data_IF_685255409839
#
_entry.id   IF_685255409839
#
_cell.length_a   1.000
_cell.length_b   1.000
_cell.length_c   1.000
_cell.angle_alpha   90.00
_cell.angle_beta   90.00
_cell.angle_gamma   90.00
#
_symmetry.space_group_name_H-M   'P 1'
#
loop_
_entity.id
_entity.type
_entity.pdbx_description
1 polymer ?
#
# COMPACT_ATOMS: atom_id res chain seq x y z
N UNK A 1 21.96 5.21 23.73
CA UNK A 1 22.13 3.77 22.59
C UNK A 1 20.47 3.54 22.01
N UNK A 2 20.59 4.24 20.41
CA UNK A 2 19.14 4.03 20.02
C UNK A 2 19.69 3.49 18.42
N UNK A 3 19.93 1.73 18.41
CA UNK A 3 20.19 1.26 17.15
C UNK A 3 19.13 1.80 16.36
N UNK A 4 19.47 2.85 14.90
CA UNK A 4 18.56 2.70 14.14
C UNK A 4 17.58 1.47 13.87
N UNK A 5 16.67 1.08 13.89
CA UNK A 5 16.00 0.04 13.63
C UNK A 5 16.24 -0.34 11.97
N UNK A 6 17.10 -1.63 11.42
CA UNK A 6 17.02 -1.47 10.01
C UNK A 6 16.21 -2.03 10.10
N UNK A 7 15.42 -0.70 9.59
CA UNK A 7 14.05 -1.11 8.39
C UNK A 7 14.71 -1.94 7.17
N UNK A 8 15.16 -3.40 7.36
CA UNK A 8 15.62 -3.98 6.27
C UNK A 8 14.46 -3.24 4.84
N UNK A 9 15.49 -2.59 3.91
CA UNK A 9 14.86 -1.79 3.05
C UNK A 9 15.00 -3.22 2.18
N UNK A 10 13.49 -3.55 2.19
CA UNK A 10 13.25 -4.86 0.86
C UNK A 10 13.19 -3.49 -0.56
N UNK A 11 14.51 -3.51 -0.79
CA UNK A 11 14.67 -2.34 -2.10
C UNK A 11 14.07 -3.08 -3.59
N UNK A 12 12.71 -3.27 -3.77
CA UNK A 12 12.30 -3.51 -4.40
C UNK A 12 12.05 -2.58 -5.95
N UNK A 13 11.89 -2.58 -6.75
CA UNK A 13 12.13 -1.42 -7.89
C UNK A 13 10.31 -0.85 -7.84
N UNK A 14 10.46 0.59 -7.65
CA UNK A 14 9.18 1.29 -7.39
C UNK A 14 8.23 0.87 -8.90
N UNK A 15 7.27 1.14 -8.67
CA UNK A 15 5.94 1.04 -9.47
C UNK A 15 6.54 2.03 -10.89
N UNK A 16 6.34 1.53 -11.92
CA UNK A 16 6.66 1.88 -13.39
C UNK A 16 5.82 1.34 -14.13
N UNK A 17 5.93 1.89 -15.36
CA UNK A 17 4.91 1.08 -16.33
C UNK A 17 5.28 -0.16 -16.76
N UNK A 18 6.34 -0.62 -16.71
CA UNK A 18 6.46 -1.64 -16.84
C UNK A 18 6.88 -2.92 -16.29
N UNK A 19 6.80 -2.89 -14.90
CA UNK A 19 7.16 -3.47 -13.68
C UNK A 19 6.08 -4.01 -13.03
N UNK A 20 4.98 -3.70 -13.43
CA UNK A 20 3.81 -3.90 -12.33
C UNK A 20 3.59 -5.46 -12.32
N UNK A 21 4.09 -6.52 -12.76
CA UNK A 21 3.59 -7.85 -12.59
C UNK A 21 4.71 -8.56 -11.43
N UNK A 22 5.76 -7.99 -11.57
CA UNK A 22 6.80 -8.25 -10.25
C UNK A 22 6.82 -7.56 -9.39
N UNK A 23 6.42 -5.84 -9.55
CA UNK A 23 6.30 -4.77 -7.89
C UNK A 23 4.72 -5.44 -7.70
N UNK A 24 3.68 -5.89 -8.04
CA UNK A 24 2.69 -6.31 -7.45
C UNK A 24 2.71 -7.27 -6.62
N UNK A 25 3.67 -8.47 -6.97
CA UNK A 25 3.69 -9.83 -6.04
C UNK A 25 4.91 -9.11 -4.83
N UNK A 26 5.85 -8.45 -5.14
CA UNK A 26 7.25 -8.31 -4.54
C UNK A 26 6.31 -7.46 -2.77
N UNK A 27 5.46 -6.13 -3.56
CA UNK A 27 4.50 -5.48 -2.40
C UNK A 27 3.34 -6.29 -2.28
N UNK A 28 2.86 -7.18 -2.23
CA UNK A 28 2.06 -8.38 -1.62
C UNK A 28 2.78 -8.57 -0.79
N UNK A 29 4.15 -9.46 -0.74
CA UNK A 29 4.77 -9.85 0.24
C UNK A 29 5.42 -9.23 1.10
N UNK A 30 5.95 -7.72 1.12
CA UNK A 30 5.74 -6.77 1.82
C UNK A 30 4.93 -6.66 2.93
N UNK A 31 3.51 -6.32 2.50
CA UNK A 31 2.15 -6.06 3.28
C UNK A 31 2.05 -7.56 4.10
N UNK A 32 2.64 -8.23 3.56
CA UNK A 32 2.05 -9.27 4.34
C UNK A 32 2.89 -9.44 5.59
N UNK A 33 4.33 -9.27 5.39
CA UNK A 33 5.47 -9.57 6.14
C UNK A 33 5.54 -8.23 7.16
N UNK A 34 4.94 -6.88 7.06
CA UNK A 34 4.26 -5.65 7.71
C UNK A 34 3.03 -6.35 8.52
N UNK A 35 2.02 -7.13 7.84
CA UNK A 35 1.02 -7.67 8.51
C UNK A 35 -0.28 -6.19 7.86
N UNK A 36 0.18 -5.85 7.12
CA UNK A 36 -0.64 -4.46 6.82
C UNK A 36 -1.37 -5.15 5.12
N UNK A 37 -1.52 -6.42 4.77
CA UNK A 37 -2.19 -7.16 3.91
C UNK A 37 -4.15 -7.03 3.94
N UNK A 38 -4.23 -6.75 5.03
CA UNK A 38 -5.51 -7.08 5.27
C UNK A 38 -6.38 -5.81 4.99
N UNK A 39 -5.71 -4.81 5.10
CA UNK A 39 -5.83 -3.51 4.96
C UNK A 39 -6.32 -3.43 3.68
N UNK A 40 -5.57 -3.62 2.80
CA UNK A 40 -5.33 -3.91 1.13
C UNK A 40 -6.56 -4.87 0.86
N UNK A 41 -6.96 -5.67 1.42
CA UNK A 41 -8.32 -6.61 0.72
C UNK A 41 -9.67 -5.79 1.63
N UNK A 42 -9.58 -4.46 1.98
CA UNK A 42 -10.23 -4.24 3.32
C UNK A 42 -11.43 -5.04 4.30
N UNK A 43 -10.65 -6.85 4.16
CA UNK A 43 -11.16 -7.19 5.58
C UNK A 43 -10.78 -6.67 6.64
N UNK A 44 -9.91 -5.85 7.44
CA UNK A 44 -9.66 -5.31 8.38
C UNK A 44 -10.65 -4.81 8.90
N UNK A 45 -10.89 -5.61 9.88
CA UNK A 45 -12.14 -5.19 10.93
C UNK A 45 -11.77 -3.76 11.43
N UNK A 46 -12.85 -2.58 11.53
CA UNK A 46 -12.58 -1.33 12.34
C UNK A 46 -12.52 -2.05 14.29
N UNK A 47 -12.14 -0.79 15.23
CA UNK A 47 -11.79 -1.22 16.34
C UNK A 47 -13.41 -1.30 16.72
N UNK A 48 -13.84 -2.01 17.53
CA UNK A 48 -14.95 -1.82 18.22
C UNK A 48 -15.25 -0.88 18.87
N UNK A 49 -17.00 -0.07 19.55
CA UNK A 49 -17.06 0.96 20.33
C UNK A 49 -16.42 0.67 21.40
N UNK A 50 -16.39 -0.22 22.15
CA UNK A 50 -15.49 -0.48 23.06
C UNK A 50 -14.05 -0.88 23.30
N UNK A 51 -13.33 -0.78 21.72
CA UNK A 51 -12.01 -0.93 22.12
C UNK A 51 -11.53 0.27 23.50
N UNK A 52 -9.88 -0.48 23.92
CA UNK A 52 -9.10 0.71 24.49
C UNK A 52 -8.51 1.87 23.14
N UNK A 53 -8.17 2.59 23.90
CA UNK A 53 -7.36 4.06 23.30
C UNK A 53 -6.05 3.31 22.48
N UNK A 54 -5.55 1.93 23.36
CA UNK A 54 -4.44 1.58 22.68
C UNK A 54 -4.82 0.82 21.21
N UNK A 55 -5.69 0.07 22.07
CA UNK A 55 -6.37 -0.88 20.56
C UNK A 55 -6.88 0.33 19.10
N UNK A 56 -7.45 0.95 19.22
CA UNK A 56 -7.71 2.05 18.57
C UNK A 56 -5.77 2.73 17.96
N UNK A 57 -4.84 3.62 18.56
CA UNK A 57 -3.93 3.62 17.98
C UNK A 57 -3.52 2.68 17.11
N UNK A 58 -2.93 1.24 17.94
CA UNK A 58 -2.82 0.31 17.11
C UNK A 58 -3.13 -0.27 15.49
N UNK A 59 -4.67 0.09 15.39
CA UNK A 59 -4.80 0.11 14.28
C UNK A 59 -4.85 1.27 13.21
N UNK A 60 -4.78 2.65 13.70
CA UNK A 60 -4.43 3.65 12.93
C UNK A 60 -3.21 3.59 12.63
N UNK A 61 -2.23 3.23 13.53
CA UNK A 61 -0.66 3.48 12.92
C UNK A 61 -0.86 2.19 12.16
N UNK A 62 -1.28 0.93 12.17
CA UNK A 62 -0.93 -0.12 10.84
C UNK A 62 -1.56 0.15 9.83
N UNK A 63 -2.88 1.24 9.66
CA UNK A 63 -3.11 1.82 8.50
C UNK A 63 -2.38 3.03 8.07
N UNK A 64 -1.80 3.83 8.75
CA UNK A 64 -0.49 4.95 8.31
C UNK A 64 0.11 3.47 7.58
N UNK A 65 0.76 2.82 8.47
CA UNK A 65 1.75 1.94 7.66
C UNK A 65 1.71 1.25 6.21
N UNK A 66 0.47 1.10 6.39
CA UNK A 66 0.15 0.27 5.23
C UNK A 66 -0.10 1.29 4.39
N UNK A 67 -0.37 2.39 4.24
CA UNK A 67 -0.57 3.58 3.24
C UNK A 67 1.08 3.77 2.88
N UNK A 68 1.64 4.58 3.75
CA UNK A 68 3.43 4.93 3.81
C UNK A 68 3.89 3.60 2.82
N UNK A 69 3.81 2.37 2.92
CA UNK A 69 4.16 1.34 2.34
C UNK A 69 4.09 1.57 0.86
N UNK A 70 3.36 1.52 0.71
CA UNK A 70 2.27 1.64 -0.95
C UNK A 70 2.60 2.86 -1.70
N UNK A 71 3.02 4.30 -0.83
CA UNK A 71 2.91 5.17 -1.46
C UNK A 71 4.40 5.40 -1.67
N UNK A 72 5.27 4.81 -0.69
CA UNK A 72 6.97 4.36 -1.03
C UNK A 72 7.32 3.91 -1.85
N UNK A 73 6.71 2.77 -2.35
CA UNK A 73 6.28 1.89 -3.29
C UNK A 73 6.12 2.12 -4.64
N UNK A 74 5.63 3.13 -5.25
CA UNK A 74 5.17 3.80 -6.42
C UNK A 74 6.08 4.81 -7.06
N UNK A 75 6.42 5.08 -7.75
CA UNK A 75 7.03 6.00 -8.49
C UNK A 75 6.23 7.71 -8.00
N UNK A 76 6.59 8.84 -8.41
CA UNK A 76 5.99 9.81 -8.10
C UNK A 76 4.87 10.37 -9.27
N UNK A 77 4.87 9.87 -10.07
CA UNK A 77 3.78 10.28 -11.36
C UNK A 77 2.37 9.36 -10.62
N UNK A 78 2.67 8.52 -9.84
CA UNK A 78 1.41 7.67 -9.38
C UNK A 78 0.86 7.75 -7.97
N UNK A 79 2.02 8.49 -7.11
CA UNK A 79 1.97 9.03 -6.05
C UNK A 79 0.58 9.82 -5.73
N UNK A 80 -0.18 10.82 -6.58
CA UNK A 80 -1.26 11.29 -6.64
C UNK A 80 -2.64 10.51 -6.90
N UNK A 81 -2.32 9.37 -7.39
CA UNK A 81 -3.37 8.37 -7.75
C UNK A 81 -3.69 7.87 -6.05
N UNK A 82 -2.37 8.01 -5.36
CA UNK A 82 -3.03 7.27 -4.27
C UNK A 82 -3.31 8.38 -3.38
N UNK A 83 -2.80 9.98 -3.37
CA UNK A 83 -3.12 11.19 -2.67
C UNK A 83 -4.73 11.37 -2.76
N UNK A 84 -4.67 11.61 -4.57
CA UNK A 84 -6.59 12.06 -4.19
C UNK A 84 -7.44 11.19 -3.77
N UNK A 85 -7.17 10.20 -2.93
CA UNK A 85 -8.06 9.43 -2.54
C UNK A 85 -8.30 9.32 -0.98
N UNK A 86 -9.39 10.67 -0.89
CA UNK A 86 -9.36 11.61 -0.07
C UNK A 86 -10.27 10.74 1.51
N UNK A 87 -10.92 9.54 0.82
CA UNK A 87 -11.45 8.68 2.06
C UNK A 87 -10.39 6.89 2.74
N UNK A 88 -9.83 7.63 3.62
CA UNK A 88 -8.57 6.47 4.15
C UNK A 88 -9.55 5.05 4.45
N UNK A 89 -10.90 5.33 4.36
CA UNK A 89 -11.80 4.46 4.92
C UNK A 89 -11.65 3.49 3.55
N UNK A 90 -11.73 3.32 2.23
CA UNK A 90 -11.75 2.72 1.45
C UNK A 90 -10.52 2.98 0.43
N UNK A 91 -9.75 3.67 0.63
CA UNK A 91 -8.24 4.17 -0.50
C UNK A 91 -7.25 3.54 -0.66
N UNK A 92 -7.12 1.99 -0.17
CA UNK A 92 -5.94 1.57 -0.35
C UNK A 92 -6.28 0.46 -1.69
N UNK A 93 -7.58 0.00 -1.36
CA UNK A 93 -8.02 -1.31 -1.67
C UNK A 93 -8.50 -0.75 -3.52
N UNK A 94 -8.71 0.89 -3.32
CA UNK A 94 -8.97 1.43 -4.41
C UNK A 94 -8.41 2.07 -5.53
N UNK A 95 -7.44 2.26 -4.53
CA UNK A 95 -6.02 2.72 -5.30
C UNK A 95 -5.10 1.63 -5.72
N UNK A 96 -5.11 1.02 -5.44
CA UNK A 96 -4.60 -0.91 -5.99
C UNK A 96 -5.27 -1.69 -6.57
N UNK A 97 -7.13 -1.56 -7.24
CA UNK A 97 -7.69 -1.59 -8.17
C UNK A 97 -7.85 -0.79 -9.17
N UNK A 98 -7.06 0.41 -9.16
CA UNK A 98 -7.15 1.84 -10.37
C UNK A 98 -5.43 1.64 -10.85
N UNK A 99 -4.34 1.10 -10.33
CA UNK A 99 -3.29 0.42 -11.00
C UNK A 99 -3.71 -1.14 -11.47
N UNK A 100 -4.35 -1.53 -11.31
CA UNK A 100 -4.79 -2.96 -11.80
C UNK A 100 -5.33 -2.49 -13.00
N UNK A 101 -6.37 -1.58 -12.65
CA UNK A 101 -6.85 -1.17 -14.46
C UNK A 101 -6.19 -0.45 -15.32
N UNK A 102 -5.12 0.41 -14.54
CA UNK A 102 -4.36 1.20 -15.65
C UNK A 102 -3.14 0.11 -16.16
N UNK A 103 -2.58 -0.52 -15.60
CA UNK A 103 -1.84 -1.81 -15.85
C UNK A 103 -2.26 -2.63 -16.29
N UNK A 104 -3.04 -3.37 -16.54
CA UNK A 104 -4.28 -4.13 -17.50
C UNK A 104 -4.56 -3.92 -18.75
N UNK A 105 -4.86 -2.75 -18.63
CA UNK A 105 -5.36 -1.54 -19.97
C UNK A 105 -4.07 -2.51 -21.45
N UNK A 106 -5.16 -2.92 -22.10
CA UNK A 106 -4.15 -3.20 -23.48
C UNK A 106 -3.58 -1.69 -23.93
N UNK A 107 -3.96 -1.16 -23.77
CA UNK A 107 -3.08 0.45 -24.18
C UNK A 107 -1.86 0.51 -23.28
N UNK A 108 -1.43 0.19 -22.04
CA UNK A 108 -0.20 0.59 -21.65
C UNK A 108 0.69 -0.36 -22.31
N UNK A 109 0.83 -1.43 -22.95
CA UNK A 109 1.51 -2.34 -23.48
C UNK A 109 1.76 -1.86 -24.95
N UNK A 110 1.61 -0.82 -25.02
CA UNK A 110 1.88 -0.30 -27.08
C UNK A 110 2.68 1.23 -26.39
N UNK A 111 3.79 1.45 -25.84
CA UNK A 111 4.59 2.54 -25.97
C UNK A 111 6.05 1.87 -26.13
N UNK A 112 6.35 1.20 -27.68
CA UNK A 112 7.16 0.44 -27.71
C UNK A 112 8.77 1.71 -27.87
#
# INVERSE_FOLDING_TARGET
MSEPAETSVFAFPKLSDFNYGSWKTEMNVLLMEKGCWKFILATEKPCSEGASDRERLAYELRKQRSYTTIYMGVERKYQALIADTEDGRNSLGYSISKFRTKFKSPSCKFNR
#
